data_IF_421428134937
#
_entry.id   IF_421428134937
#
_cell.length_a   1.000
_cell.length_b   1.000
_cell.length_c   1.000
_cell.angle_alpha   90.00
_cell.angle_beta   90.00
_cell.angle_gamma   90.00
#
_symmetry.space_group_name_H-M   'P 1'
#
loop_
_entity.id
_entity.type
_entity.pdbx_description
1 polymer ?
#
# COMPACT_ATOMS: atom_id res chain seq x y z
N UNK A 1 -9.66 14.85 -15.14
CA UNK A 1 -9.32 13.75 -13.74
C UNK A 1 -9.12 14.13 -12.50
N UNK A 2 -10.18 13.46 -11.36
CA UNK A 2 -10.14 14.07 -10.27
C UNK A 2 -8.95 13.35 -9.65
N UNK A 3 -8.29 14.16 -8.86
CA UNK A 3 -6.80 13.58 -7.83
C UNK A 3 -7.41 12.66 -7.08
N UNK A 4 -6.58 11.37 -6.77
CA UNK A 4 -7.58 10.50 -5.77
C UNK A 4 -7.43 10.69 -4.36
N UNK A 5 -8.01 9.92 -4.14
CA UNK A 5 -8.54 11.21 -2.16
C UNK A 5 -7.82 9.63 -1.43
N UNK A 6 -7.26 8.47 -2.23
CA UNK A 6 -6.10 7.70 -1.21
C UNK A 6 -4.98 8.57 -0.31
N UNK A 7 -4.25 9.53 -1.15
CA UNK A 7 -3.08 9.90 -0.27
C UNK A 7 -3.24 10.85 1.14
N UNK A 8 -4.58 11.52 1.03
CA UNK A 8 -5.03 11.77 2.09
C UNK A 8 -6.48 11.31 3.36
N UNK A 9 -6.82 10.04 2.31
CA UNK A 9 -6.80 8.99 3.36
C UNK A 9 -5.88 8.24 4.29
N UNK A 10 -4.71 8.10 3.55
CA UNK A 10 -3.05 7.71 4.07
C UNK A 10 -2.74 8.44 5.39
N UNK A 11 -2.93 9.82 5.06
CA UNK A 11 -2.20 10.91 6.34
C UNK A 11 -3.24 10.78 7.27
N UNK A 12 -4.73 10.70 6.68
CA UNK A 12 -6.08 10.85 7.87
C UNK A 12 -5.87 9.75 8.71
N UNK A 13 -5.32 8.15 8.48
CA UNK A 13 -5.08 7.11 9.18
C UNK A 13 -3.69 7.40 10.10
N UNK A 14 -2.45 7.51 9.31
CA UNK A 14 -1.82 7.91 10.00
C UNK A 14 -1.70 9.05 11.27
N UNK A 15 -2.26 10.16 11.15
CA UNK A 15 -2.63 10.80 12.63
C UNK A 15 -3.89 10.26 13.38
N UNK A 16 -4.68 9.27 12.46
CA UNK A 16 -5.37 8.43 13.92
C UNK A 16 -4.66 7.94 14.32
N UNK A 17 -3.73 6.96 14.04
CA UNK A 17 -2.82 6.03 14.69
C UNK A 17 -2.52 6.68 15.56
N UNK A 18 -1.63 7.45 15.80
CA UNK A 18 -1.04 8.81 16.33
C UNK A 18 -1.15 9.41 17.66
N UNK A 19 -2.39 9.79 17.51
CA UNK A 19 -3.51 10.34 18.21
C UNK A 19 -4.03 9.76 19.27
N UNK A 20 -4.37 8.07 18.64
CA UNK A 20 -4.39 6.96 19.64
C UNK A 20 -2.95 6.25 20.73
N UNK A 21 -2.22 6.79 20.26
CA UNK A 21 -0.43 6.48 20.93
C UNK A 21 -0.47 4.88 20.05
N UNK A 22 -0.84 4.65 19.02
CA UNK A 22 -1.00 3.28 18.13
C UNK A 22 0.75 3.43 17.20
N UNK A 23 1.06 2.09 16.75
CA UNK A 23 2.39 2.09 15.69
C UNK A 23 1.59 1.87 14.37
N UNK A 24 1.63 2.92 13.67
CA UNK A 24 1.15 2.90 11.94
C UNK A 24 2.19 2.09 10.99
N UNK A 25 1.15 1.38 10.28
CA UNK A 25 1.83 0.04 9.70
C UNK A 25 0.96 0.35 8.20
N UNK A 26 2.05 0.19 7.26
CA UNK A 26 1.50 0.11 6.06
C UNK A 26 1.80 -1.09 5.35
N UNK A 27 1.27 -1.66 4.47
CA UNK A 27 1.50 -2.96 3.50
C UNK A 27 1.06 -2.36 2.13
N UNK A 28 2.41 -2.67 1.38
CA UNK A 28 2.76 -1.68 0.11
C UNK A 28 2.92 -3.73 -0.96
N UNK A 29 2.20 -2.84 -2.40
CA UNK A 29 2.62 -4.37 -3.01
C UNK A 29 4.05 -3.32 -4.25
N UNK A 30 4.62 -4.66 -4.12
CA UNK A 30 6.21 -4.23 -4.59
C UNK A 30 5.95 -4.54 -5.79
N UNK A 31 6.33 -4.00 -7.08
CA UNK A 31 7.21 -3.87 -8.62
C UNK A 31 8.12 -3.45 -8.38
N UNK A 32 8.68 -3.09 -9.46
CA UNK A 32 9.46 -2.29 -10.48
C UNK A 32 9.63 -0.66 -9.76
N UNK A 33 8.76 -0.17 -9.67
CA UNK A 33 8.54 0.94 -9.37
C UNK A 33 8.65 1.52 -7.78
N UNK A 34 8.55 0.46 -6.86
CA UNK A 34 8.68 0.37 -5.77
C UNK A 34 9.98 0.30 -4.99
N UNK A 35 10.66 0.98 -4.75
CA UNK A 35 12.01 1.25 -4.18
C UNK A 35 11.91 0.76 -2.25
N UNK A 36 12.26 -0.64 -2.39
CA UNK A 36 12.03 -1.24 -1.03
C UNK A 36 13.28 -2.13 -0.74
N UNK A 37 13.67 -2.68 0.24
CA UNK A 37 14.98 -3.65 -0.02
C UNK A 37 13.84 -5.42 0.18
N UNK A 38 14.57 -5.67 -1.52
CA UNK A 38 14.19 -6.80 -1.56
C UNK A 38 14.00 -8.13 -0.92
N UNK A 39 14.78 -8.15 -0.48
CA UNK A 39 14.82 -9.55 0.87
C UNK A 39 13.73 -9.39 2.04
N UNK A 40 13.00 -8.31 1.96
CA UNK A 40 12.09 -8.87 3.11
C UNK A 40 10.75 -8.28 2.84
N UNK A 41 10.73 -8.47 1.26
CA UNK A 41 9.56 -8.70 0.31
C UNK A 41 9.15 -10.00 0.36
N UNK A 42 7.49 -10.58 0.59
CA UNK A 42 6.88 -11.99 0.73
C UNK A 42 5.89 -11.71 -0.06
N UNK A 43 5.66 -12.40 -1.20
CA UNK A 43 4.33 -12.88 -1.89
C UNK A 43 4.00 -11.66 -2.40
N UNK A 44 5.22 -10.77 -3.17
CA UNK A 44 5.33 -9.49 -3.87
C UNK A 44 4.26 -8.13 -2.97
N UNK A 45 4.67 -8.71 -1.51
CA UNK A 45 4.25 -7.20 -0.64
C UNK A 45 4.99 -7.14 0.80
N UNK A 46 5.47 -6.19 1.08
CA UNK A 46 6.26 -5.78 1.92
C UNK A 46 5.38 -5.17 3.72
N UNK A 47 5.50 -5.36 4.36
CA UNK A 47 4.36 -4.60 5.72
C UNK A 47 5.83 -3.81 6.41
N UNK A 48 5.45 -2.24 6.64
CA UNK A 48 6.64 -1.33 6.75
C UNK A 48 5.76 -0.42 8.03
N UNK A 49 6.55 -0.26 8.95
CA UNK A 49 6.29 0.69 9.86
C UNK A 49 6.45 1.94 9.01
N UNK A 50 5.50 3.14 9.74
CA UNK A 50 5.52 4.18 9.04
C UNK A 50 5.55 5.07 10.48
N UNK A 51 5.75 4.54 11.59
CA UNK A 51 6.12 5.38 13.17
C UNK A 51 7.12 6.41 13.41
N UNK A 52 6.65 7.47 13.74
CA UNK A 52 8.10 8.32 14.14
C UNK A 52 9.19 7.30 14.77
N UNK A 53 9.10 5.98 15.60
CA UNK A 53 10.16 6.17 15.96
C UNK A 53 11.08 4.90 15.23
N UNK A 54 10.08 4.58 14.03
CA UNK A 54 10.80 3.38 13.00
C UNK A 54 11.40 4.34 11.58
N UNK A 55 11.11 5.45 11.44
CA UNK A 55 11.37 6.07 10.35
C UNK A 55 12.07 7.30 10.73
N UNK A 56 12.98 8.19 9.99
CA UNK A 56 13.35 9.52 9.33
C UNK A 56 12.76 9.89 8.27
N UNK A 57 12.51 11.28 8.56
CA UNK A 57 12.52 12.16 6.90
C UNK A 57 10.90 11.72 6.55
N UNK A 58 10.24 11.26 6.81
CA UNK A 58 8.95 10.40 6.74
C UNK A 58 7.65 11.94 5.82
N UNK A 59 7.99 11.64 4.48
CA UNK A 59 6.83 12.66 3.66
C UNK A 59 5.72 11.54 3.41
N UNK A 60 4.31 11.93 3.50
CA UNK A 60 3.28 10.77 2.68
C UNK A 60 2.43 12.46 2.09
N UNK A 61 3.11 12.64 0.66
CA UNK A 61 2.67 13.30 -0.28
C UNK A 61 1.53 12.89 -1.58
N UNK A 62 0.91 13.29 -2.33
CA UNK A 62 0.21 12.99 -3.19
C UNK A 62 0.68 11.77 -3.79
N UNK A 63 2.08 12.09 -4.33
CA UNK A 63 2.36 10.50 -5.44
C UNK A 63 2.94 9.62 -5.27
N UNK A 64 4.12 10.05 -3.69
CA UNK A 64 4.60 9.43 -3.43
C UNK A 64 5.00 9.30 -1.68
N UNK A 65 5.41 7.96 -0.94
CA UNK A 65 5.46 7.71 0.55
C UNK A 65 6.99 7.87 0.55
N UNK A 66 7.55 8.17 0.82
CA UNK A 66 9.43 8.46 1.43
C UNK A 66 9.82 8.70 2.94
N UNK A 67 10.71 7.54 3.19
CA UNK A 67 11.09 8.05 4.63
C UNK A 67 12.37 7.46 4.28
N UNK A 68 13.25 7.05 5.13
CA UNK A 68 14.39 6.29 6.12
C UNK A 68 14.18 5.47 6.87
N UNK A 69 14.33 4.22 6.87
CA UNK A 69 14.92 3.15 7.58
C UNK A 69 15.69 2.52 7.90
N UNK A 70 15.64 1.74 9.04
CA UNK A 70 16.99 0.75 9.30
C UNK A 70 15.99 -0.82 9.09
N UNK A 71 16.97 -1.54 8.27
CA UNK A 71 16.62 -2.92 7.61
C UNK A 71 18.08 -3.48 8.01
N UNK A 72 18.04 -4.18 9.03
CA UNK A 72 19.50 -5.24 9.93
C UNK A 72 19.92 -4.35 10.49
N UNK A 73 19.78 -3.02 10.80
CA UNK A 73 20.85 -2.10 11.32
C UNK A 73 21.07 -1.06 10.30
N UNK A 74 21.08 -1.69 9.11
CA UNK A 74 21.71 -0.37 7.83
C UNK A 74 20.49 0.63 7.54
N UNK A 75 20.63 1.59 7.30
CA UNK A 75 19.89 2.88 6.88
C UNK A 75 19.77 2.17 5.35
N UNK A 76 17.95 2.38 4.85
CA UNK A 76 17.58 2.46 3.53
C UNK A 76 16.33 3.94 3.48
N UNK A 77 17.20 4.29 2.25
CA UNK A 77 16.01 5.29 1.92
C UNK A 77 15.03 4.54 0.93
N UNK A 78 14.07 4.68 1.26
CA UNK A 78 11.92 4.43 0.65
C UNK A 78 11.68 4.98 -0.27
N UNK A 79 11.22 4.28 -1.28
CA UNK A 79 10.01 5.80 -1.80
C UNK A 79 9.30 4.50 -2.73
N UNK A 80 7.92 4.97 -2.33
CA UNK A 80 6.26 4.18 -2.70
C UNK A 80 5.65 5.02 -3.36
N UNK A 81 4.93 4.76 -4.28
CA UNK A 81 3.92 5.32 -5.08
C UNK A 81 2.80 4.97 -4.25
N UNK A 82 1.87 5.90 -3.82
CA UNK A 82 1.04 5.90 -2.73
C UNK A 82 -0.38 5.19 -3.46
N UNK A 83 -0.01 4.81 -5.06
CA UNK A 83 -1.30 4.18 -5.54
C UNK A 83 -1.04 2.23 -5.37
N UNK A 84 0.66 1.66 -4.40
CA UNK A 84 0.66 0.97 -3.94
C UNK A 84 0.32 0.60 -2.77
N UNK A 85 -0.03 1.59 -1.95
CA UNK A 85 -0.37 1.16 -0.56
C UNK A 85 -1.47 0.30 -0.62
N UNK A 86 -1.43 -0.69 0.07
CA UNK A 86 -3.15 -1.74 -0.17
C UNK A 86 -3.38 -1.69 1.29
N UNK A 87 -2.79 -1.39 2.58
CA UNK A 87 -3.49 -0.90 3.68
C UNK A 87 -2.78 0.19 4.48
N UNK A 88 -3.05 0.36 5.61
CA UNK A 88 -2.72 1.59 6.68
C UNK A 88 -3.31 0.97 7.80
N UNK A 89 -2.81 0.91 9.25
CA UNK A 89 -3.36 -0.31 9.98
C UNK A 89 -2.62 0.31 11.01
N UNK A 90 -3.18 0.11 12.32
CA UNK A 90 -2.54 0.41 13.83
C UNK A 90 -2.18 -1.67 14.16
N UNK A 91 -0.74 -0.96 14.20
CA UNK A 91 0.13 -2.82 14.87
C UNK A 91 -0.27 -3.42 15.85
N UNK A 92 -0.87 -2.86 16.81
CA UNK A 92 -1.64 -3.06 18.16
C UNK A 92 -3.11 -3.85 18.34
N UNK A 93 -3.44 -3.35 17.09
CA UNK A 93 -5.12 -3.85 17.22
C UNK A 93 -5.62 -4.47 16.18
N UNK A 94 -4.76 -4.22 14.60
CA UNK A 94 -5.44 -4.50 13.49
C UNK A 94 -5.94 -3.44 12.71
N UNK A 95 -6.36 -2.59 13.38
CA UNK A 95 -7.34 -1.87 12.75
C UNK A 95 -7.18 -0.68 11.64
N UNK A 96 -8.29 -0.23 10.84
CA UNK A 96 -7.38 0.26 9.70
C UNK A 96 -8.05 0.06 8.29
N UNK A 97 -7.47 0.23 7.53
CA UNK A 97 -8.19 0.33 6.07
C UNK A 97 -7.66 -0.11 4.44
N UNK A 98 -8.02 -1.13 4.11
CA UNK A 98 -7.68 -1.39 3.19
C UNK A 98 -7.52 -0.98 1.53
N UNK A 99 -7.13 -0.50 0.47
CA UNK A 99 -6.53 0.08 -0.49
C UNK A 99 -6.95 -0.68 -1.74
N UNK A 100 -7.71 0.06 -2.79
CA UNK A 100 -7.45 -1.06 -4.34
C UNK A 100 -6.11 -0.59 -4.57
N UNK A 101 -5.24 -1.24 -5.36
CA UNK A 101 -4.13 -1.03 -6.23
C UNK A 101 -4.45 0.36 -7.06
N UNK A 102 -3.74 0.76 -7.45
CA UNK A 102 -3.62 2.13 -8.26
C UNK A 102 -1.97 1.62 -9.14
N UNK A 103 -1.93 1.15 -10.07
CA UNK A 103 -1.14 1.19 -11.07
C UNK A 103 -0.35 2.25 -11.49
N UNK A 104 0.68 2.56 -11.00
CA UNK A 104 1.69 3.34 -11.21
C UNK A 104 1.96 3.37 -12.54
N UNK A 105 1.52 4.34 -13.74
CA UNK A 105 1.68 4.53 -14.83
C UNK A 105 2.37 5.69 -15.22
N UNK A 106 3.82 5.20 -14.86
CA UNK A 106 5.07 5.96 -15.57
C UNK A 106 4.75 7.27 -17.00
N UNK A 107 5.12 8.39 -16.86
CA UNK A 107 4.99 8.52 -18.18
C UNK A 107 6.03 7.94 -19.45
N UNK A 108 5.76 7.30 -20.09
CA UNK A 108 5.78 6.45 -21.08
C UNK A 108 5.97 7.98 -21.83
N UNK A 109 7.14 8.18 -21.95
CA UNK A 109 6.80 9.84 -22.87
C UNK A 109 5.84 9.81 -24.16
N UNK A 110 5.41 10.41 -24.25
CA UNK A 110 4.43 10.88 -25.46
C UNK A 110 4.65 9.73 -26.96
N UNK A 111 4.50 8.47 -27.31
CA UNK A 111 4.52 8.06 -27.97
C UNK A 111 3.06 7.54 -28.83
N UNK A 112 2.81 7.94 -29.68
CA UNK A 112 1.02 8.20 -30.54
C UNK A 112 1.15 6.84 -30.95
N UNK A 113 2.07 5.56 -30.90
CA UNK A 113 2.26 4.33 -32.14
C UNK A 113 1.79 2.93 -31.22
N UNK A 114 1.83 2.87 -29.82
CA UNK A 114 1.82 1.78 -29.04
C UNK A 114 0.47 1.14 -29.15
N UNK A 115 -0.06 0.08 -29.63
CA UNK A 115 -1.63 -0.71 -29.73
C UNK A 115 -2.01 -0.55 -28.51
N UNK A 116 -2.93 -0.18 -28.23
CA UNK A 116 -3.94 -0.16 -27.23
C UNK A 116 -4.52 -1.80 -26.92
N UNK A 117 -3.93 -2.15 -25.94
CA UNK A 117 -4.55 -3.40 -25.30
C UNK A 117 -5.66 -3.55 -24.15
N UNK A 118 -6.62 -2.87 -24.94
CA UNK A 118 -8.40 -2.81 -24.06
C UNK A 118 -8.94 -3.58 -24.64
N UNK A 119 -8.89 -4.85 -25.18
CA UNK A 119 -10.53 -5.46 -24.66
C UNK A 119 -9.17 -7.23 -24.41
N UNK A 120 -9.59 -7.78 -23.29
CA UNK A 120 -9.79 -9.04 -22.60
C UNK A 120 -10.89 -8.65 -21.49
N UNK A 121 -11.85 -9.63 -21.62
CA UNK A 121 -12.65 -9.62 -21.02
C UNK A 121 -12.36 -10.34 -19.41
N UNK A 122 -12.73 -9.84 -18.48
CA UNK A 122 -12.45 -10.37 -17.19
C UNK A 122 -12.74 -11.48 -16.80
N UNK A 123 -12.23 -12.72 -15.81
CA UNK A 123 -13.10 -14.02 -15.61
C UNK A 123 -13.93 -13.66 -14.53
N UNK A 124 -15.31 -13.94 -14.69
CA UNK A 124 -15.95 -13.55 -13.48
C UNK A 124 -15.85 -14.70 -12.40
N UNK A 125 -15.64 -14.32 -11.21
CA UNK A 125 -16.01 -14.73 -10.17
C UNK A 125 -17.16 -15.69 -9.72
N UNK A 126 -17.27 -16.99 -10.28
CA UNK A 126 -18.88 -17.38 -9.67
C UNK A 126 -18.57 -17.50 -7.99
N UNK A 127 -19.97 -17.28 -7.56
CA UNK A 127 -20.57 -17.35 -6.36
C UNK A 127 -20.13 -18.60 -5.72
N UNK A 128 -19.50 -18.45 -4.28
CA UNK A 128 -18.91 -19.48 -3.30
C UNK A 128 -20.34 -19.43 -2.70
N UNK A 129 -21.19 -21.06 -2.44
CA UNK A 129 -21.79 -21.08 -2.24
C UNK A 129 -21.99 -21.72 -0.22
N UNK A 130 -22.83 -20.90 0.06
CA UNK A 130 -22.97 -21.37 1.84
C UNK A 130 -23.01 -22.65 1.85
N UNK A 131 -22.02 -23.38 3.04
CA UNK A 131 -22.11 -24.24 4.03
C UNK A 131 -22.80 -24.03 5.52
N UNK A 132 -23.05 -24.40 6.15
CA UNK A 132 -23.71 -24.09 7.41
C UNK A 132 -22.92 -24.30 8.78
N UNK A 133 -23.22 -23.63 9.84
CA UNK A 133 -22.38 -24.17 10.90
C UNK A 133 -23.88 -24.69 11.77
N UNK A 134 -23.76 -25.75 12.55
CA UNK A 134 -25.17 -26.76 13.27
C UNK A 134 -24.84 -25.78 14.62
N UNK A 135 -25.92 -25.29 15.27
CA UNK A 135 -26.28 -25.22 16.59
C UNK A 135 -26.47 -26.22 17.08
N UNK A 136 -25.43 -26.38 18.35
CA UNK A 136 -25.22 -27.86 19.49
C UNK A 136 -26.29 -26.92 20.58
N UNK A 137 -27.03 -27.91 21.47
CA UNK A 137 -28.46 -27.56 22.23
C UNK A 137 -28.00 -27.75 23.39
#
# INVERSE_FOLDING_TARGET
MSTSTKPYLVRALYEWCLDNGYTPYITVWVNEYTRVPAQYVQNEHITLSISPTATKDLSIDNEWVNFHARFGGVAQELWIPVGHIVGVFAKETGEGMGFEIEPFVGEAGDNPNAPSVADQPAPSLESAQKKGLKLVK
#
